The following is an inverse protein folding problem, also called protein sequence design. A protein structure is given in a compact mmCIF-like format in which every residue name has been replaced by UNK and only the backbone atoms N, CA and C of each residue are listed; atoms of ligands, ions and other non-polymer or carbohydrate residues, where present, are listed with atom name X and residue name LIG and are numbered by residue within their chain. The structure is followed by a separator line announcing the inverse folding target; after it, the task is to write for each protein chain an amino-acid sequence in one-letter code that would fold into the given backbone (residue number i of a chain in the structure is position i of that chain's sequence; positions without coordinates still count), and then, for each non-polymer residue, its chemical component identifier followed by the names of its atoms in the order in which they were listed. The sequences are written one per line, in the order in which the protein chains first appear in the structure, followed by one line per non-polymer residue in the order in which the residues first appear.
data_IF_679924938897
#
_entry.id   IF_679924938897
#
_cell.length_a   1.000
_cell.length_b   1.000
_cell.length_c   1.000
_cell.angle_alpha   90.00
_cell.angle_beta   90.00
_cell.angle_gamma   90.00
#
_symmetry.space_group_name_H-M   'P 1'
#
loop_
_entity.id
_entity.type
_entity.pdbx_description
1 polymer ?
#
# COMPACT_ATOMS: atom_id res chain seq x y z
N UNK A 1 -19.22 9.57 0.73
CA UNK A 1 -18.31 10.02 0.24
C UNK A 1 -17.66 11.42 1.95
N UNK A 2 -18.78 11.45 2.66
CA UNK A 2 -18.55 12.88 3.55
C UNK A 2 -17.62 12.33 4.70
N UNK A 3 -16.88 13.15 4.33
CA UNK A 3 -15.27 13.18 5.50
C UNK A 3 -14.34 12.76 4.90
N UNK A 4 -14.55 12.28 3.47
CA UNK A 4 -13.07 11.61 2.87
C UNK A 4 -12.31 12.85 1.63
N UNK A 5 -11.33 12.83 2.13
CA UNK A 5 -10.25 13.18 0.96
C UNK A 5 -9.34 12.45 0.62
N UNK A 6 -8.75 13.17 -0.34
CA UNK A 6 -7.35 12.70 -1.08
C UNK A 6 -6.54 13.62 -1.15
N UNK A 7 -4.99 13.01 -0.74
CA UNK A 7 -3.30 13.76 -0.79
C UNK A 7 -2.57 13.10 -1.59
N UNK A 8 -2.43 13.76 -3.25
CA UNK A 8 -1.59 12.93 -3.93
C UNK A 8 -0.19 12.72 -3.93
N UNK A 9 0.67 11.53 -3.55
CA UNK A 9 1.37 11.23 -3.70
C UNK A 9 2.23 11.13 -4.72
N UNK A 10 3.29 11.75 -5.89
CA UNK A 10 4.31 10.96 -6.34
C UNK A 10 5.78 10.23 -5.51
N UNK A 11 5.67 9.03 -6.74
CA UNK A 11 7.40 8.21 -6.10
C UNK A 11 8.52 9.18 -7.26
N UNK A 12 9.21 9.00 -6.93
CA UNK A 12 10.69 9.22 -7.79
C UNK A 12 11.73 7.71 -7.38
N UNK A 13 12.42 7.31 -8.98
CA UNK A 13 13.48 6.10 -8.45
C UNK A 13 14.39 6.70 -9.27
N UNK A 14 16.04 6.47 -8.97
CA UNK A 14 17.27 6.36 -9.48
C UNK A 14 17.40 4.88 -9.80
N UNK A 15 17.67 5.62 -11.59
CA UNK A 15 17.66 4.03 -12.22
C UNK A 15 19.08 4.10 -13.34
N UNK A 16 19.59 2.75 -12.86
CA UNK A 16 20.89 2.80 -13.21
C UNK A 16 20.71 1.40 -15.27
N UNK A 17 20.70 1.89 -16.14
CA UNK A 17 20.31 0.81 -17.00
C UNK A 17 22.29 0.33 -17.39
N UNK A 18 23.05 0.30 -17.13
CA UNK A 18 24.39 0.63 -17.13
C UNK A 18 24.80 -1.15 -16.91
N UNK A 19 24.68 -1.95 -18.72
CA UNK A 19 25.23 -3.10 -18.37
C UNK A 19 26.36 -4.01 -17.32
N UNK A 20 27.31 -2.86 -16.99
CA UNK A 20 28.48 -3.52 -16.38
C UNK A 20 27.92 -3.83 -14.49
N UNK A 21 26.80 -2.59 -14.52
CA UNK A 21 26.31 -2.51 -12.80
C UNK A 21 25.64 -3.51 -12.82
N UNK A 22 24.30 -3.27 -13.97
CA UNK A 22 23.17 -4.07 -14.04
C UNK A 22 23.04 -5.85 -13.57
N UNK A 23 24.47 -5.94 -14.71
CA UNK A 23 24.79 -7.60 -14.48
C UNK A 23 25.39 -8.24 -13.58
N UNK A 24 25.73 -7.51 -12.07
CA UNK A 24 26.12 -7.51 -10.78
C UNK A 24 25.42 -7.59 -9.83
N UNK A 25 23.26 -7.17 -10.05
CA UNK A 25 22.85 -6.96 -8.95
C UNK A 25 21.37 -8.36 -9.47
N UNK A 26 21.28 -8.75 -8.87
CA UNK A 26 19.90 -9.69 -8.84
C UNK A 26 18.88 -10.19 -7.58
N UNK A 27 19.11 -9.07 -6.46
CA UNK A 27 18.20 -9.24 -5.49
C UNK A 27 17.60 -8.20 -5.71
N UNK A 28 16.30 -8.22 -4.24
CA UNK A 28 16.07 -6.94 -4.06
C UNK A 28 16.86 -6.57 -2.65
N UNK A 29 17.04 -5.57 -2.55
CA UNK A 29 17.68 -5.53 -0.57
C UNK A 29 17.14 -4.15 -0.16
N UNK A 30 16.73 -4.53 0.67
CA UNK A 30 15.50 -3.29 1.86
C UNK A 30 16.90 -2.38 2.60
N UNK A 31 16.81 -1.43 2.91
CA UNK A 31 17.77 -0.56 4.01
C UNK A 31 17.02 -0.52 5.42
N UNK A 32 17.29 0.20 6.16
CA UNK A 32 16.97 0.69 7.08
C UNK A 32 16.24 1.97 7.21
N UNK A 33 15.03 1.73 7.25
CA UNK A 33 13.76 3.63 7.90
C UNK A 33 14.78 4.30 8.15
N UNK A 34 14.83 5.25 7.92
CA UNK A 34 15.05 6.97 8.53
C UNK A 34 14.32 7.17 9.49
N UNK A 35 14.94 7.55 10.33
CA UNK A 35 14.12 8.49 11.89
C UNK A 35 13.31 9.25 11.30
N UNK A 36 11.78 9.09 11.35
CA UNK A 36 10.60 9.67 10.81
C UNK A 36 9.99 9.38 9.74
N UNK A 37 10.69 8.60 8.78
CA UNK A 37 10.12 8.00 7.86
C UNK A 37 8.77 7.50 7.95
N UNK A 38 7.89 7.75 6.75
CA UNK A 38 6.89 6.65 7.16
C UNK A 38 7.23 5.70 7.19
N UNK A 39 6.45 4.55 7.62
CA UNK A 39 6.91 3.38 7.26
C UNK A 39 6.57 2.43 5.84
N UNK A 40 6.16 3.14 5.15
CA UNK A 40 6.22 2.67 3.35
C UNK A 40 7.16 2.97 2.91
N UNK A 41 8.20 4.08 3.68
CA UNK A 41 9.50 4.97 2.29
C UNK A 41 10.62 4.36 2.81
N UNK A 42 10.55 3.16 2.82
CA UNK A 42 11.81 2.01 3.40
C UNK A 42 12.58 2.49 2.17
N UNK A 43 14.04 2.54 1.83
CA UNK A 43 14.61 2.94 0.26
C UNK A 43 15.39 1.78 0.14
N UNK A 44 14.80 1.03 -0.89
CA UNK A 44 15.42 -0.58 -1.47
C UNK A 44 15.87 -0.09 -2.80
N UNK A 45 17.25 -0.89 -3.16
CA UNK A 45 18.06 -1.39 -4.47
C UNK A 45 17.19 -2.87 -4.78
N UNK A 46 16.89 -2.64 -5.91
CA UNK A 46 16.10 -3.47 -6.78
C UNK A 46 16.20 -3.72 -8.21
N UNK A 47 16.91 -5.36 -8.84
CA UNK A 47 16.36 -5.48 -10.10
C UNK A 47 15.24 -5.21 -10.64
N UNK A 48 15.06 -4.99 -11.86
CA UNK A 48 13.65 -4.54 -12.54
C UNK A 48 13.61 -5.10 -14.30
N UNK A 49 13.02 -5.76 -14.75
CA UNK A 49 12.84 -5.52 -16.00
C UNK A 49 11.62 -4.23 -16.57
N UNK A 50 11.87 -3.46 -17.52
CA UNK A 50 11.52 -2.52 -17.57
C UNK A 50 11.40 -2.61 -19.42
N UNK A 51 10.54 -2.97 -20.00
CA UNK A 51 10.48 -2.97 -21.47
C UNK A 51 11.49 -3.68 -22.00
N UNK A 52 11.34 -4.86 -21.41
CA UNK A 52 12.26 -6.33 -21.36
C UNK A 52 13.62 -5.94 -21.43
N UNK A 53 14.38 -4.30 -20.68
CA UNK A 53 15.94 -4.17 -20.90
C UNK A 53 15.79 -4.48 -18.72
N UNK A 54 17.13 -5.06 -18.34
CA UNK A 54 17.18 -5.05 -17.19
C UNK A 54 17.54 -3.47 -16.75
N UNK A 55 17.17 -2.99 -15.42
CA UNK A 55 17.66 -2.14 -15.01
C UNK A 55 17.56 -2.33 -13.01
N UNK A 56 18.33 -1.38 -12.53
CA UNK A 56 18.23 -1.57 -11.08
C UNK A 56 18.13 -0.41 -10.77
N UNK A 57 17.39 -0.36 -9.77
CA UNK A 57 16.00 0.64 -9.10
C UNK A 57 16.62 0.81 -7.86
N UNK A 58 16.88 2.61 -7.10
CA UNK A 58 17.05 2.89 -6.31
C UNK A 58 15.84 4.20 -5.55
N UNK A 59 15.24 4.07 -4.35
CA UNK A 59 14.06 4.41 -3.87
C UNK A 59 13.29 4.00 -3.06
N UNK A 60 11.94 4.45 -2.77
CA UNK A 60 11.64 5.78 -3.38
C UNK A 60 11.65 6.73 -2.86
N UNK A 61 11.92 7.90 -3.64
CA UNK A 61 11.96 9.27 -3.24
C UNK A 61 10.82 9.91 -3.48
N UNK A 62 10.61 10.61 -2.28
CA UNK A 62 9.31 11.35 -2.81
C UNK A 62 9.38 13.05 -3.67
N UNK A 63 7.90 12.44 -4.27
CA UNK A 63 7.94 13.69 -5.44
C UNK A 63 6.92 14.40 -5.13
N UNK A 64 6.59 15.63 -5.64
CA UNK A 64 5.20 16.65 -5.13
C UNK A 64 4.47 16.55 -6.65
N UNK A 65 3.38 16.33 -6.65
CA UNK A 65 1.88 16.41 -7.53
C UNK A 65 0.51 16.77 -6.37
N UNK A 66 -0.11 17.50 -7.11
CA UNK A 66 -1.56 17.85 -6.63
C UNK A 66 -2.42 17.71 -8.09
N UNK A 67 -1.93 16.35 -9.44
CA UNK A 67 -2.73 15.53 -9.82
C UNK A 67 -3.07 14.14 -9.35
N UNK A 68 -4.26 13.91 -9.69
CA UNK A 68 -4.66 13.23 -8.90
C UNK A 68 -4.43 11.59 -9.94
N UNK A 69 -4.19 12.01 -11.21
CA UNK A 69 -3.78 11.28 -12.11
C UNK A 69 -2.72 11.45 -13.07
N UNK A 70 -2.27 10.34 -14.01
CA UNK A 70 -0.61 10.61 -14.62
C UNK A 70 -1.09 11.34 -15.50
N UNK A 71 -2.70 11.55 -16.33
CA UNK A 71 -2.75 12.73 -17.71
C UNK A 71 -4.03 13.53 -17.10
N UNK A 72 -3.50 13.68 -15.27
CA UNK A 72 -4.78 14.90 -14.58
C UNK A 72 -4.28 16.13 -14.81
N UNK A 73 -5.21 16.99 -14.23
CA UNK A 73 -4.91 18.55 -13.47
C UNK A 73 -3.95 18.96 -12.58
N UNK A 74 -3.62 20.31 -12.61
CA UNK A 74 -2.72 20.72 -11.37
C UNK A 74 -4.23 21.04 -10.53
N UNK A 75 -5.14 21.02 -11.02
CA UNK A 75 -6.36 21.41 -10.18
C UNK A 75 -7.23 20.32 -9.69
N UNK A 76 -6.58 19.05 -9.57
CA UNK A 76 -7.24 17.96 -9.13
C UNK A 76 -7.49 17.82 -7.55
N UNK A 77 -6.04 18.28 -6.78
CA UNK A 77 -6.47 18.40 -5.62
C UNK A 77 -7.35 19.59 -5.08
N UNK A 78 -7.10 20.85 -5.25
CA UNK A 78 -7.96 22.29 -5.43
C UNK A 78 -9.61 21.92 -5.48
N UNK A 79 -10.20 21.39 -6.56
CA UNK A 79 -11.23 21.16 -6.92
C UNK A 79 -11.67 20.32 -5.72
N UNK A 80 -10.52 18.74 -5.57
CA UNK A 80 -11.48 18.14 -4.70
C UNK A 80 -11.36 18.27 -3.45
N UNK A 81 -11.52 19.88 -2.92
CA UNK A 81 -11.60 20.42 -1.40
C UNK A 81 -13.09 20.27 -1.50
N UNK A 82 -13.72 20.45 -0.58
CA UNK A 82 -15.16 20.28 -0.42
C UNK A 82 -15.73 20.90 0.95
N UNK A 83 -16.87 21.81 1.28
CA UNK A 83 -17.07 22.16 2.59
C UNK A 83 -17.31 20.76 3.63
N UNK A 84 -17.59 19.93 3.04
CA UNK A 84 -17.66 18.35 3.32
C UNK A 84 -16.34 17.41 3.92
N UNK A 85 -15.47 17.67 3.34
CA UNK A 85 -13.97 16.88 3.61
C UNK A 85 -12.92 18.19 3.98
N UNK A 86 -13.21 19.59 3.87
CA UNK A 86 -11.88 20.78 4.40
C UNK A 86 -11.58 20.83 5.82
N UNK A 87 -12.04 20.13 7.04
CA UNK A 87 -12.04 19.98 8.59
C UNK A 87 -10.69 18.33 8.26
N UNK A 88 -11.07 17.55 7.68
CA UNK A 88 -10.47 15.93 7.76
C UNK A 88 -9.04 16.52 6.97
N UNK A 89 -8.99 17.59 5.55
CA UNK A 89 -8.01 17.79 5.22
C UNK A 89 -6.88 19.03 6.04
N UNK A 90 -7.30 19.82 6.55
CA UNK A 90 -6.64 20.72 7.29
C UNK A 90 -5.77 19.90 8.59
N UNK A 91 -7.00 19.19 8.99
CA UNK A 91 -6.62 18.70 10.37
C UNK A 91 -5.18 17.50 9.89
N UNK A 92 -5.57 16.99 8.97
CA UNK A 92 -4.17 16.28 8.80
C UNK A 92 -2.92 16.50 8.31
N UNK A 93 -2.69 17.79 7.68
CA UNK A 93 -1.67 18.73 7.58
C UNK A 93 -1.08 19.22 8.98
N UNK A 94 -2.16 19.68 9.99
CA UNK A 94 -1.65 19.90 10.98
C UNK A 94 -0.97 18.84 12.11
N UNK A 95 -1.85 17.71 11.56
CA UNK A 95 -1.15 16.60 12.76
C UNK A 95 -0.34 15.41 12.16
N UNK A 96 0.05 16.04 11.14
CA UNK A 96 1.12 14.65 10.25
C UNK A 96 2.44 15.69 9.89
N UNK A 97 2.74 16.69 10.63
CA UNK A 97 3.93 17.43 10.25
C UNK A 97 5.29 16.82 9.92
N UNK A 98 5.40 15.56 10.90
CA UNK A 98 7.06 14.83 10.78
C UNK A 98 6.77 14.12 9.13
N UNK A 99 5.44 13.92 8.73
CA UNK A 99 5.71 13.43 7.16
C UNK A 99 5.25 14.66 6.62
N UNK A 100 5.04 15.53 6.67
CA UNK A 100 4.62 16.65 5.86
C UNK A 100 6.49 17.20 5.72
N UNK A 101 6.81 17.38 6.86
CA UNK A 101 8.44 17.81 6.65
C UNK A 101 9.43 17.22 6.32
N UNK A 102 8.87 15.43 6.24
CA UNK A 102 9.66 14.59 5.52
C UNK A 102 9.87 14.95 3.76
N UNK A 103 8.43 14.60 3.29
CA UNK A 103 7.90 14.50 2.05
C UNK A 103 8.73 15.87 1.50
N UNK A 104 8.43 17.33 2.60
CA UNK A 104 9.42 18.56 1.75
C UNK A 104 10.80 18.54 1.97
N UNK A 105 11.02 17.65 2.78
CA UNK A 105 12.52 17.33 2.47
C UNK A 105 13.14 16.80 1.47
N UNK A 106 12.25 15.44 0.95
CA UNK A 106 12.35 14.67 -0.02
C UNK A 106 12.66 15.32 -1.48
N UNK A 107 11.51 16.00 -1.80
CA UNK A 107 10.93 17.08 -2.54
C UNK A 107 12.24 18.25 -3.17
N UNK A 108 12.84 18.57 -2.20
CA UNK A 108 13.98 19.08 -2.17
C UNK A 108 14.87 18.73 -2.37
N UNK A 109 15.52 17.17 -2.71
CA UNK A 109 16.73 16.95 -2.69
C UNK A 109 16.81 16.95 -4.23
N UNK A 110 18.23 17.14 -4.55
CA UNK A 110 19.05 17.14 -5.80
C UNK A 110 19.43 15.93 -6.23
N UNK A 111 19.57 16.02 -7.23
CA UNK A 111 20.55 14.42 -8.06
C UNK A 111 21.31 13.65 -7.07
N UNK A 112 22.19 15.13 -6.83
CA UNK A 112 23.72 14.66 -6.28
C UNK A 112 22.78 13.76 -4.60
N UNK A 113 22.13 14.64 -4.11
CA UNK A 113 21.53 14.14 -2.82
C UNK A 113 20.89 12.72 -2.82
N UNK A 114 20.36 12.33 -3.79
CA UNK A 114 19.58 11.02 -4.12
C UNK A 114 20.63 10.13 -4.28
N UNK A 115 21.65 10.11 -4.82
CA UNK A 115 22.82 9.38 -5.23
C UNK A 115 23.94 8.94 -3.69
N UNK A 116 23.63 10.38 -3.29
CA UNK A 116 24.54 9.81 -1.93
C UNK A 116 23.83 9.21 -1.42
N UNK A 117 22.40 8.96 -1.34
CA UNK A 117 21.50 8.08 -0.45
C UNK A 117 21.64 6.82 -1.25
N UNK A 118 22.00 6.42 -2.35
CA UNK A 118 22.32 5.08 -2.75
C UNK A 118 23.62 4.31 -2.51
N UNK A 119 24.70 5.63 -2.14
CA UNK A 119 25.93 5.26 -2.10
C UNK A 119 26.23 5.09 -0.52
N UNK A 120 24.78 4.07 0.41
CA UNK A 120 25.17 3.87 1.53
C UNK A 120 24.57 2.21 1.30
N UNK A 121 24.21 2.11 0.32
CA UNK A 121 23.85 0.41 -0.69
C UNK A 121 24.97 0.43 -1.43
N UNK A 122 25.20 1.17 -2.14
CA UNK A 122 26.38 0.96 -3.36
C UNK A 122 27.22 1.91 -3.29
N UNK A 123 27.72 1.94 -2.67
CA UNK A 123 29.11 3.11 -2.34
C UNK A 123 30.48 3.74 -3.67
N UNK A 124 30.07 2.78 -4.89
CA UNK A 124 30.60 2.74 -5.94
C UNK A 124 30.17 3.44 -6.99
N UNK A 125 28.59 4.21 -6.55
CA UNK A 125 27.84 4.84 -7.47
C UNK A 125 28.39 6.54 -7.97
N UNK A 126 28.48 6.39 -8.77
CA UNK A 126 28.60 7.63 -9.72
C UNK A 126 27.14 8.15 -10.49
N UNK A 127 27.74 9.29 -10.08
CA UNK A 127 26.18 10.55 -10.61
C UNK A 127 25.32 10.28 -11.68
N UNK A 128 26.48 10.14 -12.79
CA UNK A 128 26.14 10.36 -14.32
C UNK A 128 25.77 9.10 -14.29
N UNK A 129 25.84 7.50 -13.78
CA UNK A 129 25.54 5.98 -14.21
C UNK A 129 23.62 6.00 -13.79
N UNK A 130 23.32 7.07 -12.95
CA UNK A 130 21.95 6.91 -12.31
C UNK A 130 21.14 7.99 -12.80
N UNK A 131 19.80 7.96 -13.53
CA UNK A 131 19.04 8.62 -13.90
C UNK A 131 17.53 8.59 -12.98
N UNK A 132 17.32 10.16 -12.99
CA UNK A 132 15.74 9.87 -12.09
C UNK A 132 14.55 9.67 -13.25
N UNK A 133 13.68 8.78 -12.64
CA UNK A 133 12.53 8.09 -13.65
C UNK A 133 11.45 8.62 -12.20
N UNK A 134 10.11 9.56 -12.84
CA UNK A 134 8.85 9.67 -11.90
C UNK A 134 8.19 7.95 -11.92
N UNK A 135 7.85 7.29 -11.18
CA UNK A 135 6.79 6.62 -11.07
C UNK A 135 5.11 6.35 -10.93
N UNK A 136 4.66 6.16 -10.91
CA UNK A 136 3.09 6.56 -10.83
C UNK A 136 2.65 7.22 -9.62
N UNK A 137 1.38 7.81 -10.05
CA UNK A 137 0.93 8.47 -8.76
C UNK A 137 0.10 7.76 -7.79
N UNK A 138 0.30 8.11 -6.71
CA UNK A 138 -0.96 7.93 -5.63
C UNK A 138 -1.92 8.67 -5.10
N UNK A 139 -3.03 7.97 -4.69
CA UNK A 139 -3.99 8.87 -3.63
C UNK A 139 -3.89 8.28 -2.42
N UNK A 140 -3.39 9.24 -1.52
CA UNK A 140 -3.25 9.11 -0.03
C UNK A 140 -4.87 8.88 0.31
N UNK A 141 -5.10 8.39 1.09
CA UNK A 141 -6.76 8.43 1.46
C UNK A 141 -6.75 9.62 2.60
N UNK A 142 -7.42 10.01 3.04
CA UNK A 142 -7.48 10.86 4.43
C UNK A 142 -9.34 10.78 4.89
N UNK A 143 -9.40 10.05 6.12
CA UNK A 143 -10.79 9.92 6.47
C UNK A 143 -10.96 10.65 7.68
N UNK A 144 -12.53 10.67 8.11
CA UNK A 144 -12.53 11.01 9.48
C UNK A 144 -12.22 10.33 10.48
N UNK A 145 -11.33 10.54 11.43
CA UNK A 145 -11.10 10.07 12.39
C UNK A 145 -12.20 9.60 13.22
N UNK A 146 -12.78 8.76 14.01
CA UNK A 146 -14.24 8.39 14.92
C UNK A 146 -13.56 8.90 16.56
N UNK A 147 -12.57 8.82 16.49
CA UNK A 147 -11.96 9.57 18.29
C UNK A 147 -11.90 10.93 18.63
N UNK A 148 -11.08 11.30 17.29
CA UNK A 148 -10.64 13.01 17.65
C UNK A 148 -11.46 13.69 17.05
N UNK A 149 -12.37 13.14 15.81
CA UNK A 149 -13.42 14.38 15.08
C UNK A 149 -13.14 15.02 13.94
N UNK A 150 -11.36 14.67 13.92
CA UNK A 150 -10.26 15.38 12.80
C UNK A 150 -10.21 14.73 11.46
N UNK A 151 -8.80 14.99 10.66
CA UNK A 151 -9.00 13.93 9.67
C UNK A 151 -7.58 12.71 10.24
N UNK A 152 -7.65 11.74 9.59
CA UNK A 152 -6.44 11.12 9.71
C UNK A 152 -6.15 10.27 8.22
N UNK A 153 -4.72 9.90 8.03
CA UNK A 153 -4.44 9.20 6.76
C UNK A 153 -4.70 8.08 6.91
N UNK A 154 -4.76 7.53 6.36
CA UNK A 154 -5.25 5.91 5.71
C UNK A 154 -4.27 5.13 5.02
N UNK A 155 -3.02 4.74 5.86
CA UNK A 155 -2.13 3.56 5.09
C UNK A 155 -2.03 2.72 4.46
N UNK A 156 -3.73 2.00 4.93
CA UNK A 156 -3.67 0.63 4.72
C UNK A 156 -4.70 0.44 3.04
N UNK A 157 -5.33 -0.85 3.17
CA UNK A 157 -6.60 -0.64 2.59
C UNK A 157 -7.64 -0.62 3.12
N UNK A 158 -8.73 0.30 2.15
CA UNK A 158 -10.08 0.51 3.16
C UNK A 158 -10.85 0.49 2.26
N UNK A 159 -11.88 -0.77 2.48
CA UNK A 159 -12.97 -1.34 1.79
C UNK A 159 -13.91 -0.41 1.82
N UNK A 160 -14.67 0.63 1.28
CA UNK A 160 -16.01 0.97 1.08
C UNK A 160 -16.93 0.68 0.28
N UNK A 161 -18.50 0.68 0.90
CA UNK A 161 -19.47 0.22 0.06
C UNK A 161 -20.40 1.27 0.00
N UNK A 162 -21.30 2.02 -0.65
CA UNK A 162 -22.44 2.39 -0.69
C UNK A 162 -23.34 1.88 0.76
N UNK A 163 -24.07 2.89 0.76
CA UNK A 163 -25.24 2.55 1.63
C UNK A 163 -26.22 1.06 1.24
N UNK A 164 -26.52 1.14 0.01
CA UNK A 164 -27.43 0.28 -0.62
C UNK A 164 -26.56 -0.34 -1.40
N UNK A 165 -25.52 -1.06 -1.25
CA UNK A 165 -24.48 -2.11 -1.35
C UNK A 165 -24.06 -1.98 -2.76
N UNK A 166 -24.85 -1.14 -3.35
CA UNK A 166 -24.98 -2.01 -5.26
C UNK A 166 -23.21 -1.00 -5.59
N UNK A 167 -22.20 -0.42 -5.02
CA UNK A 167 -20.86 -0.17 -5.44
C UNK A 167 -20.22 -0.47 -3.68
N UNK A 168 -19.13 -1.35 -4.56
CA UNK A 168 -18.29 -1.48 -2.82
C UNK A 168 -16.41 -1.22 -4.25
N UNK A 169 -16.02 -0.46 -3.14
CA UNK A 169 -14.47 0.32 -3.49
C UNK A 169 -13.46 -0.29 -2.98
N UNK A 170 -12.38 -0.93 -3.00
CA UNK A 170 -11.11 -1.28 -2.55
C UNK A 170 -10.17 0.39 -2.49
N UNK A 171 -10.12 1.16 -2.04
CA UNK A 171 -8.98 2.43 -1.76
C UNK A 171 -8.13 1.88 -0.76
N UNK A 172 -6.78 2.68 -1.74
CA UNK A 172 -5.56 2.64 -0.55
C UNK A 172 -4.51 1.38 -1.15
N UNK A 173 -3.62 0.61 -0.06
CA UNK A 173 -2.80 -0.11 -0.84
C UNK A 173 -3.69 -1.22 -1.04
N UNK A 174 -3.37 -1.80 -2.03
CA UNK A 174 -4.15 -3.33 -2.32
C UNK A 174 -3.71 -4.47 -1.10
N UNK A 175 -4.87 -4.79 -0.82
CA UNK A 175 -4.82 -5.81 0.53
C UNK A 175 -3.72 -6.72 -0.09
N UNK A 176 -2.60 -6.86 1.02
CA UNK A 176 -1.92 -8.28 0.82
C UNK A 176 -2.59 -9.33 0.66
N UNK A 177 -1.62 -10.87 0.63
CA UNK A 177 -2.28 -11.88 0.24
C UNK A 177 -2.97 -12.14 1.98
N UNK A 178 -2.19 -12.25 2.61
CA UNK A 178 -2.89 -12.42 4.07
C UNK A 178 -4.55 -11.85 4.68
N UNK A 179 -4.80 -10.17 4.00
CA UNK A 179 -6.00 -10.03 4.62
C UNK A 179 -6.69 -9.82 3.32
N UNK A 180 -6.73 -10.15 1.85
CA UNK A 180 -7.23 -10.13 0.77
C UNK A 180 -8.74 -10.90 0.72
N UNK A 181 -8.41 -12.06 1.50
CA UNK A 181 -9.83 -13.02 1.78
C UNK A 181 -10.70 -12.45 2.35
N UNK A 182 -10.51 -12.11 3.60
CA UNK A 182 -10.45 -11.40 5.01
C UNK A 182 -11.90 -10.11 4.49
N UNK A 183 -10.95 -9.36 3.74
CA UNK A 183 -11.60 -7.97 3.22
C UNK A 183 -12.72 -8.69 1.96
N UNK A 184 -12.39 -9.07 1.47
CA UNK A 184 -13.19 -9.54 0.16
C UNK A 184 -14.65 -10.41 0.82
N UNK A 185 -14.45 -11.65 2.18
CA UNK A 185 -15.57 -12.05 2.51
C UNK A 185 -16.25 -10.54 3.30
N UNK A 186 -15.76 -9.76 3.94
CA UNK A 186 -16.60 -8.43 4.67
C UNK A 186 -17.53 -7.82 3.26
N UNK A 187 -17.06 -7.75 1.82
CA UNK A 187 -17.58 -6.61 0.95
C UNK A 187 -18.98 -7.73 0.97
N UNK A 188 -18.78 -9.11 0.90
CA UNK A 188 -19.76 -9.95 0.19
C UNK A 188 -21.19 -10.04 1.38
N UNK A 189 -20.34 -10.40 2.52
CA UNK A 189 -21.47 -10.08 3.60
C UNK A 189 -22.07 -8.74 4.16
N UNK A 190 -21.52 -7.23 3.19
CA UNK A 190 -21.95 -6.02 3.60
C UNK A 190 -22.87 -5.93 2.02
N UNK A 191 -22.63 -6.33 1.29
CA UNK A 191 -23.04 -6.13 -0.30
C UNK A 191 -24.23 -6.89 -0.67
N UNK A 192 -24.35 -7.75 -0.43
CA UNK A 192 -25.22 -9.42 -0.40
C UNK A 192 -25.49 -10.27 0.62
N UNK A 193 -25.75 -8.72 1.64
CA UNK A 193 -26.02 -9.65 2.77
C UNK A 193 -27.60 -10.67 2.55
N UNK A 194 -28.60 -10.24 2.34
CA UNK A 194 -29.81 -11.39 1.72
C UNK A 194 -28.93 -12.33 0.88
N UNK A 195 -28.02 -12.67 0.12
CA UNK A 195 -27.53 -13.66 -0.34
C UNK A 195 -26.59 -14.43 0.46
N UNK A 196 -26.10 -14.07 1.16
CA UNK A 196 -25.48 -14.46 2.78
C UNK A 196 -26.04 -14.94 3.95
N UNK A 197 -27.26 -14.69 3.55
CA UNK A 197 -28.25 -15.36 4.71
C UNK A 197 -28.72 -15.94 3.77
N UNK A 198 -28.88 -17.01 2.98
CA UNK A 198 -29.31 -18.26 2.68
C UNK A 198 -28.26 -18.95 2.64
N UNK A 199 -29.06 -20.40 2.90
CA UNK A 199 -28.58 -21.94 3.16
C UNK A 199 -27.84 -21.94 2.04
N UNK A 200 -28.34 -21.71 0.82
CA UNK A 200 -27.09 -21.93 -0.75
C UNK A 200 -25.51 -21.05 -0.39
N UNK A 201 -25.95 -20.16 0.49
CA UNK A 201 -24.57 -19.43 0.57
C UNK A 201 -24.14 -19.56 1.58
N UNK A 202 -24.40 -19.72 2.64
CA UNK A 202 -23.23 -20.29 4.23
C UNK A 202 -23.07 -21.82 3.98
N UNK A 203 -24.07 -22.71 3.40
CA UNK A 203 -23.17 -24.04 2.69
C UNK A 203 -22.09 -23.67 1.90
N UNK A 204 -22.03 -22.93 0.92
CA UNK A 204 -20.92 -22.37 -0.03
C UNK A 204 -19.54 -21.93 1.01
N UNK A 205 -20.08 -21.14 1.61
CA UNK A 205 -19.03 -20.26 2.16
C UNK A 205 -18.13 -21.34 3.43
N UNK A 206 -18.80 -22.31 4.05
CA UNK A 206 -18.44 -23.26 4.68
C UNK A 206 -17.03 -24.78 4.03
N UNK A 207 -18.01 -24.24 2.88
CA UNK A 207 -17.23 -25.37 2.12
C UNK A 207 -15.32 -24.59 1.52
N UNK A 208 -15.59 -23.29 1.03
CA UNK A 208 -14.36 -22.71 1.08
C UNK A 208 -13.68 -22.54 2.14
N UNK A 209 -14.19 -21.71 2.94
CA UNK A 209 -13.72 -21.47 4.49
C UNK A 209 -14.61 -22.69 5.84
N UNK A 210 -13.78 -23.34 6.00
CA UNK A 210 -14.52 -24.03 6.83
C UNK A 210 -14.82 -23.52 8.26
N UNK A 211 -13.81 -22.59 8.79
CA UNK A 211 -14.50 -22.12 9.60
C UNK A 211 -15.10 -20.64 9.96
N UNK A 212 -15.81 -20.21 8.77
CA UNK A 212 -15.99 -19.32 8.45
C UNK A 212 -17.39 -19.42 9.74
N UNK A 213 -17.61 -18.03 9.94
CA UNK A 213 -18.73 -17.73 11.55
C UNK A 213 -18.21 -18.34 12.01
N UNK A 214 -16.75 -18.87 12.23
CA UNK A 214 -16.83 -19.70 14.24
C UNK A 214 -15.23 -19.23 14.55
N UNK A 215 -15.07 -18.90 15.47
CA UNK A 215 -13.99 -18.52 16.61
C UNK A 215 -12.84 -19.31 16.33
N UNK A 216 -11.95 -19.47 15.57
CA UNK A 216 -10.19 -20.23 15.72
C UNK A 216 -9.40 -20.06 16.86
N UNK A 217 -9.92 -19.25 17.90
CA UNK A 217 -8.97 -18.39 19.33
C UNK A 217 -9.89 -19.16 19.94
N UNK A 218 -11.24 -19.76 19.77
CA UNK A 218 -11.97 -19.98 21.13
C UNK A 218 -12.29 -21.63 20.94
N UNK A 219 -12.95 -22.40 19.33
CA UNK A 219 -12.89 -23.77 19.07
C UNK A 219 -11.39 -24.05 18.93
N UNK A 220 -10.97 -24.81 19.57
CA UNK A 220 -9.52 -25.69 19.64
C UNK A 220 -9.09 -26.71 18.60
N UNK A 221 -10.76 -27.30 18.63
CA UNK A 221 -11.19 -28.71 17.34
C UNK A 221 -10.98 -28.12 15.95
N UNK A 222 -12.22 -27.07 15.90
CA UNK A 222 -11.93 -26.55 15.07
C UNK A 222 -10.21 -25.88 14.02
N UNK A 223 -9.88 -25.56 14.75
CA UNK A 223 -8.57 -24.96 14.86
C UNK A 223 -7.65 -26.15 14.24
N UNK A 224 -7.45 -27.31 14.95
CA UNK A 224 -6.71 -28.01 14.34
C UNK A 224 -7.11 -28.61 12.67
N UNK A 225 -8.18 -28.62 12.68
CA UNK A 225 -8.80 -29.50 11.81
C UNK A 225 -8.67 -28.39 10.38
N UNK A 226 -8.56 -27.18 10.56
CA UNK A 226 -8.14 -26.15 9.42
C UNK A 226 -6.88 -25.97 9.51
N UNK A 227 -6.04 -26.31 10.31
CA UNK A 227 -4.73 -26.50 10.25
C UNK A 227 -4.13 -27.28 9.65
N UNK A 228 -4.69 -28.62 9.77
CA UNK A 228 -4.49 -29.86 9.25
C UNK A 228 -4.98 -30.43 7.72
N UNK A 229 -5.90 -29.91 7.20
CA UNK A 229 -6.70 -29.22 5.77
C UNK A 229 -5.68 -28.47 5.50
N UNK A 230 -5.10 -27.53 6.13
CA UNK A 230 -4.28 -26.28 5.07
C UNK A 230 -2.91 -27.13 4.64
N UNK A 231 -2.51 -27.41 5.48
CA UNK A 231 -0.94 -28.11 5.58
C UNK A 231 -1.26 -29.68 4.59
N UNK A 232 -2.04 -30.24 4.29
CA UNK A 232 -2.19 -30.71 3.44
C UNK A 232 -2.37 -30.18 2.00
N UNK A 233 -3.59 -29.39 1.83
CA UNK A 233 -3.42 -28.89 0.64
C UNK A 233 -2.64 -28.40 0.20
N UNK A 234 -1.42 -27.48 0.68
CA UNK A 234 -0.38 -27.08 0.51
C UNK A 234 0.55 -27.73 0.05
N UNK A 235 0.43 -29.15 1.14
CA UNK A 235 1.41 -29.95 0.90
C UNK A 235 2.90 -30.08 2.01
N UNK A 236 2.33 -29.29 2.51
CA UNK A 236 3.56 -28.71 4.03
C UNK A 236 3.18 -30.02 5.45
N UNK A 237 2.62 -31.54 5.03
CA UNK A 237 2.08 -31.79 6.22
C UNK A 237 3.53 -32.68 6.87
N UNK A 238 4.68 -32.37 6.14
CA UNK A 238 5.84 -33.06 6.58
C UNK A 238 6.78 -32.06 7.06
N UNK A 239 6.59 -30.87 7.84
CA UNK A 239 6.93 -30.13 8.48
C UNK A 239 6.92 -29.73 10.04
N UNK A 240 8.34 -30.05 10.71
CA UNK A 240 8.16 -30.60 12.29
C UNK A 240 7.30 -29.39 13.09
N UNK A 241 6.34 -30.11 13.82
CA UNK A 241 5.84 -29.00 14.58
C UNK A 241 6.36 -28.01 14.80
N UNK A 242 5.82 -26.56 14.56
CA UNK A 242 6.44 -25.26 15.45
C UNK A 242 5.13 -25.47 16.10
#
# INVERSE_FOLDING_TARGET
SKGYGGFPVSGQWLVCEKPEIVEQHFAKVYGAAPIGAPPMSVPHLDTRIIDGKKAILFGPFAGFTTKFLKNGSFLDLPKSIKLNNLKQMLSVGKNNMDLTRYLVSEVRQTQADRVDALRSFYPNAKDEDWTLAYAGQRVQIIKQDKEHGGGKLEFGTEAIASKDGSLAALLGASPGASTTVNTMIGILERCFADKMNSDEWQSKMKVMVPSYGESLIDDKALLKQVRSRTLNTLKLGDMPNI
#
